data_IF_042819404209
#
_entry.id   IF_042819404209
#
_cell.length_a   1.000
_cell.length_b   1.000
_cell.length_c   1.000
_cell.angle_alpha   90.00
_cell.angle_beta   90.00
_cell.angle_gamma   90.00
#
_symmetry.space_group_name_H-M   'P 1'
#
loop_
_entity.id
_entity.type
_entity.pdbx_description
1 polymer ?
#
# COMPACT_ATOMS: atom_id res chain seq x y z
N UNK A 1 -12.82 -4.58 79.79
CA UNK A 1 -13.11 -5.32 78.47
C UNK A 1 -12.38 -4.96 77.17
N UNK A 2 -11.39 -5.64 76.91
CA UNK A 2 -10.29 -4.98 75.28
C UNK A 2 -10.40 -5.78 74.18
N UNK A 3 -11.27 -5.50 73.44
CA UNK A 3 -10.88 -6.27 72.20
C UNK A 3 -10.01 -5.60 71.14
N UNK A 4 -9.50 -6.81 70.80
CA UNK A 4 -7.94 -6.46 70.04
C UNK A 4 -8.50 -6.98 68.85
N UNK A 5 -8.36 -5.54 68.03
CA UNK A 5 -8.29 -5.72 66.17
C UNK A 5 -7.55 -6.55 65.50
N UNK A 6 -7.61 -7.77 64.97
CA UNK A 6 -6.25 -8.16 64.21
C UNK A 6 -6.67 -7.88 62.84
N UNK A 7 -5.72 -6.76 62.27
CA UNK A 7 -5.65 -6.63 61.28
C UNK A 7 -4.48 -7.19 60.24
N UNK A 8 -5.29 -7.83 59.26
CA UNK A 8 -4.85 -8.94 58.36
C UNK A 8 -4.40 -7.88 56.95
N UNK A 9 -3.12 -7.39 57.10
CA UNK A 9 -2.52 -7.34 56.10
C UNK A 9 -2.05 -8.51 54.82
N UNK A 10 -3.40 -8.40 54.20
CA UNK A 10 -3.24 -8.94 52.63
C UNK A 10 -1.95 -8.63 51.57
N UNK A 11 -0.91 -9.07 51.55
CA UNK A 11 -0.45 -8.74 50.77
C UNK A 11 -0.35 -9.16 49.57
N UNK A 12 -1.26 -8.22 48.63
CA UNK A 12 -1.32 -9.03 46.74
C UNK A 12 -0.28 -8.87 46.45
N UNK A 13 0.63 -9.94 46.40
CA UNK A 13 1.69 -9.55 45.47
C UNK A 13 1.51 -10.42 43.94
N UNK A 14 1.36 -8.79 43.26
CA UNK A 14 0.45 -9.53 42.05
C UNK A 14 1.99 -9.68 41.51
N UNK A 15 2.25 -10.63 40.70
CA UNK A 15 2.99 -11.07 39.96
C UNK A 15 2.49 -10.27 38.41
N UNK A 16 3.50 -9.37 38.30
CA UNK A 16 4.00 -9.36 36.93
C UNK A 16 4.50 -10.33 36.26
N UNK A 17 3.85 -11.23 35.27
CA UNK A 17 4.20 -12.14 34.49
C UNK A 17 4.42 -11.28 33.17
N UNK A 18 5.40 -10.51 33.23
CA UNK A 18 5.96 -10.28 32.10
C UNK A 18 5.83 -10.91 30.85
N UNK A 19 4.85 -10.34 29.92
CA UNK A 19 4.95 -11.49 28.35
C UNK A 19 6.18 -11.69 27.94
N UNK A 20 5.90 -12.82 27.77
CA UNK A 20 7.56 -13.36 26.96
C UNK A 20 8.16 -12.35 25.80
N UNK A 21 9.29 -12.24 26.11
CA UNK A 21 10.17 -11.43 24.87
C UNK A 21 10.98 -12.26 24.37
N UNK A 22 11.44 -12.26 23.28
CA UNK A 22 12.35 -13.11 22.02
C UNK A 22 13.33 -11.90 21.75
N UNK A 23 14.44 -11.92 22.36
CA UNK A 23 15.67 -11.14 21.67
C UNK A 23 15.83 -11.81 20.44
N UNK A 24 16.32 -10.77 19.41
CA UNK A 24 16.59 -10.83 18.20
C UNK A 24 18.17 -10.34 18.40
N UNK A 25 18.29 -9.37 19.16
CA UNK A 25 19.41 -8.88 19.70
C UNK A 25 20.01 -8.38 20.65
N UNK A 26 20.70 -9.22 21.04
CA UNK A 26 21.53 -8.92 22.89
C UNK A 26 23.04 -8.18 22.93
N UNK A 27 23.26 -7.07 23.73
CA UNK A 27 24.09 -6.90 23.94
C UNK A 27 24.80 -6.76 22.71
N UNK A 28 24.13 -6.16 21.41
CA UNK A 28 25.06 -5.75 20.10
C UNK A 28 25.67 -7.21 19.73
N UNK A 29 24.67 -8.63 20.22
CA UNK A 29 25.11 -9.83 18.99
C UNK A 29 23.87 -10.24 19.02
N UNK A 30 23.53 -10.87 17.20
CA UNK A 30 22.89 -11.41 16.85
C UNK A 30 22.04 -12.76 17.68
N UNK A 31 21.02 -12.46 18.01
CA UNK A 31 20.58 -14.35 18.40
C UNK A 31 19.33 -14.73 17.46
N UNK A 32 19.16 -14.19 16.77
CA UNK A 32 18.27 -14.91 15.53
C UNK A 32 18.72 -14.70 13.58
N UNK A 33 18.33 -15.84 13.12
CA UNK A 33 18.17 -15.82 11.94
C UNK A 33 17.16 -15.60 10.78
N UNK A 34 17.34 -15.08 9.88
CA UNK A 34 16.26 -15.09 9.13
C UNK A 34 16.27 -16.36 7.94
N UNK A 35 15.16 -17.11 8.16
CA UNK A 35 14.93 -18.38 7.21
C UNK A 35 14.17 -18.24 6.03
N UNK A 36 15.43 -18.51 4.76
CA UNK A 36 15.32 -18.57 3.19
C UNK A 36 14.52 -19.53 2.93
N UNK A 37 13.03 -19.74 2.74
CA UNK A 37 12.48 -21.01 2.38
C UNK A 37 12.89 -21.29 0.70
N UNK A 38 12.63 -22.28 0.24
CA UNK A 38 12.88 -22.44 -1.06
C UNK A 38 11.78 -22.15 -1.81
N UNK A 39 12.25 -21.76 -2.79
CA UNK A 39 11.64 -21.02 -4.18
C UNK A 39 10.91 -19.77 -3.45
N UNK A 40 11.86 -19.18 -2.28
CA UNK A 40 11.43 -17.64 -1.90
C UNK A 40 11.44 -16.35 -2.79
N UNK A 41 10.24 -15.86 -3.20
CA UNK A 41 9.99 -14.69 -4.53
C UNK A 41 10.66 -12.93 -4.29
N UNK A 42 11.24 -12.58 -4.81
CA UNK A 42 11.69 -11.41 -4.62
C UNK A 42 11.63 -10.48 -3.50
N UNK A 43 9.89 -10.23 -3.21
CA UNK A 43 9.27 -9.82 -2.26
C UNK A 43 9.49 -10.33 -0.87
N UNK A 44 9.68 -11.47 -0.86
CA UNK A 44 10.18 -12.46 1.01
C UNK A 44 11.70 -12.06 0.98
N UNK A 45 12.53 -11.96 -0.41
CA UNK A 45 14.10 -11.23 -0.20
C UNK A 45 14.22 -10.10 0.25
N UNK A 46 13.45 -9.44 -0.42
CA UNK A 46 13.58 -7.83 -0.19
C UNK A 46 12.74 -7.45 1.21
N UNK A 47 11.94 -8.12 1.88
CA UNK A 47 11.12 -8.31 3.08
C UNK A 47 12.35 -8.57 4.14
N UNK A 48 12.90 -9.32 4.14
CA UNK A 48 13.80 -9.98 5.00
C UNK A 48 15.33 -9.11 4.66
N UNK A 49 15.60 -8.46 3.90
CA UNK A 49 16.41 -7.69 3.79
C UNK A 49 16.39 -6.52 4.19
N UNK A 50 15.31 -5.59 4.06
CA UNK A 50 14.76 -4.81 5.02
C UNK A 50 14.58 -4.72 6.13
N UNK A 51 14.19 -6.37 7.19
CA UNK A 51 14.44 -6.63 8.38
C UNK A 51 15.71 -6.34 8.88
N UNK A 52 16.81 -7.36 8.39
CA UNK A 52 18.02 -7.34 8.21
C UNK A 52 19.06 -5.64 8.61
N UNK A 53 18.37 -4.92 7.37
CA UNK A 53 19.14 -3.55 7.20
C UNK A 53 19.02 -2.79 8.27
N UNK A 54 17.74 -2.71 8.80
CA UNK A 54 17.10 -1.62 10.12
C UNK A 54 17.41 -2.76 11.34
N UNK A 55 17.63 -3.46 11.66
CA UNK A 55 18.14 -4.19 12.87
C UNK A 55 19.47 -4.26 12.77
N UNK A 56 20.31 -3.74 11.87
CA UNK A 56 21.47 -3.47 11.79
C UNK A 56 21.57 -2.16 12.15
N UNK A 57 21.26 -1.20 11.41
CA UNK A 57 21.01 0.24 11.95
C UNK A 57 20.35 0.65 13.13
N UNK A 58 19.35 -0.27 14.01
CA UNK A 58 19.15 -0.13 14.80
C UNK A 58 20.46 -0.60 15.84
N UNK A 59 21.17 -1.52 15.92
CA UNK A 59 21.90 -2.41 17.45
C UNK A 59 23.31 -2.60 16.79
N UNK A 60 23.38 -2.06 15.41
CA UNK A 60 24.98 -2.67 14.86
C UNK A 60 25.27 -3.88 14.21
N UNK A 61 24.43 -5.27 15.24
CA UNK A 61 24.43 -6.17 14.81
C UNK A 61 23.98 -6.78 13.47
N UNK A 62 24.40 -7.70 12.74
CA UNK A 62 23.84 -8.13 11.66
C UNK A 62 22.72 -9.60 11.81
N UNK A 63 21.90 -9.18 11.62
CA UNK A 63 20.91 -11.09 11.02
C UNK A 63 21.43 -11.77 9.92
N UNK A 64 21.77 -13.19 10.44
CA UNK A 64 22.24 -14.05 9.33
C UNK A 64 20.67 -14.94 8.76
N UNK A 65 21.19 -14.78 7.45
CA UNK A 65 20.29 -15.72 6.62
C UNK A 65 20.57 -17.02 6.25
N UNK A 66 20.04 -18.02 6.63
CA UNK A 66 20.11 -19.55 6.37
C UNK A 66 19.15 -19.99 5.61
N UNK A 67 19.59 -21.20 4.93
CA UNK A 67 18.50 -21.85 3.77
C UNK A 67 17.47 -22.93 4.69
N UNK A 68 17.94 -22.73 5.82
CA UNK A 68 16.99 -24.32 6.82
C UNK A 68 17.02 -23.45 7.85
N UNK A 69 16.34 -23.43 9.00
CA UNK A 69 16.20 -23.21 10.59
C UNK A 69 17.48 -23.38 11.25
N UNK A 70 17.84 -22.77 11.99
CA UNK A 70 18.73 -22.88 13.38
C UNK A 70 18.27 -23.42 14.61
N UNK A 71 18.93 -24.73 15.20
CA UNK A 71 19.09 -25.58 16.32
C UNK A 71 19.40 -24.03 17.47
N UNK A 72 20.36 -23.30 17.68
CA UNK A 72 20.71 -22.39 18.38
C UNK A 72 20.38 -21.01 18.14
N UNK A 73 19.78 -20.53 17.14
CA UNK A 73 19.10 -18.80 16.93
C UNK A 73 17.71 -19.33 16.61
N UNK A 74 16.85 -17.69 17.28
CA UNK A 74 15.40 -17.37 17.04
C UNK A 74 15.39 -17.51 15.72
N UNK A 75 14.43 -18.71 14.91
CA UNK A 75 14.34 -17.87 13.14
C UNK A 75 13.24 -17.39 13.32
N UNK A 76 13.59 -16.51 12.05
CA UNK A 76 12.75 -15.62 11.44
C UNK A 76 12.16 -16.15 10.31
N UNK A 77 10.23 -16.15 9.99
CA UNK A 77 9.89 -16.68 9.00
C UNK A 77 8.99 -15.70 8.66
N UNK A 78 9.26 -14.99 7.22
CA UNK A 78 8.50 -14.02 6.42
C UNK A 78 8.53 -14.65 4.94
N UNK A 79 7.06 -15.12 5.39
CA UNK A 79 6.99 -16.11 3.88
C UNK A 79 5.30 -16.10 3.42
N UNK A 80 4.84 -16.50 2.65
CA UNK A 80 2.98 -16.88 2.10
C UNK A 80 3.19 -18.04 2.56
N UNK A 81 1.84 -18.21 3.08
CA UNK A 81 1.59 -19.54 3.68
C UNK A 81 1.55 -20.92 2.96
N UNK A 82 1.87 -21.06 1.53
CA UNK A 82 2.25 -21.61 0.43
C UNK A 82 3.33 -21.86 0.53
N UNK A 83 4.64 -21.50 1.15
CA UNK A 83 5.91 -21.18 1.19
C UNK A 83 6.57 -22.43 1.22
N UNK A 84 7.14 -22.98 0.55
CA UNK A 84 7.57 -25.04 0.70
C UNK A 84 8.67 -24.76 1.97
N UNK A 85 8.38 -25.65 2.69
CA UNK A 85 9.12 -25.99 3.48
C UNK A 85 8.45 -24.87 5.22
N UNK A 86 7.81 -24.22 5.32
CA UNK A 86 7.30 -23.96 5.68
C UNK A 86 6.22 -24.44 6.99
N UNK A 87 6.47 -24.38 8.11
CA UNK A 87 5.67 -25.16 9.15
C UNK A 87 5.20 -24.31 10.10
N UNK A 88 4.07 -23.70 10.29
CA UNK A 88 3.42 -22.87 11.33
C UNK A 88 2.98 -23.82 12.64
N UNK A 89 3.29 -22.78 13.46
CA UNK A 89 2.67 -23.00 14.83
C UNK A 89 0.92 -23.10 14.52
N UNK A 90 0.25 -23.88 15.34
CA UNK A 90 -1.54 -24.41 15.14
C UNK A 90 -1.90 -23.05 15.39
N UNK A 91 -1.84 -21.87 16.50
CA UNK A 91 -2.20 -20.96 17.04
C UNK A 91 -1.98 -20.05 15.83
N UNK A 92 -0.92 -19.84 14.57
CA UNK A 92 -0.54 -19.44 13.76
C UNK A 92 -1.54 -19.55 12.59
N UNK A 93 -1.63 -21.03 12.32
CA UNK A 93 -2.73 -21.31 11.14
C UNK A 93 -3.86 -21.17 11.48
N UNK A 94 -4.40 -21.06 12.38
CA UNK A 94 -5.62 -20.71 12.85
C UNK A 94 -5.89 -18.74 13.06
N UNK A 95 -5.42 -18.31 12.99
CA UNK A 95 -5.15 -17.00 13.30
C UNK A 95 -5.58 -16.36 11.31
N UNK A 96 -4.14 -17.21 11.04
CA UNK A 96 -4.43 -16.84 9.30
C UNK A 96 -5.46 -17.16 8.82
N UNK A 97 -6.56 -17.55 8.82
CA UNK A 97 -7.64 -17.58 8.40
C UNK A 97 -8.53 -16.48 8.74
N UNK A 98 -8.34 -15.87 9.48
CA UNK A 98 -8.68 -14.16 9.61
C UNK A 98 -8.04 -13.35 8.50
N UNK A 99 -6.49 -13.39 7.92
CA UNK A 99 -5.87 -12.25 7.25
C UNK A 99 -6.36 -12.39 6.00
N UNK A 100 -6.78 -11.01 5.99
CA UNK A 100 -7.59 -10.73 4.18
C UNK A 100 -6.39 -10.05 3.45
N UNK A 101 -6.61 -9.80 1.90
CA UNK A 101 -6.17 -9.02 1.26
C UNK A 101 -4.15 -8.89 0.91
N UNK A 102 -4.76 -7.36 1.80
CA UNK A 102 -2.90 -6.77 1.90
C UNK A 102 -2.58 -7.06 3.78
N UNK A 103 -3.15 -7.62 4.25
CA UNK A 103 -3.03 -8.18 5.59
C UNK A 103 -2.12 -8.83 6.09
N UNK A 104 -1.46 -9.23 7.32
CA UNK A 104 -0.53 -9.74 7.78
C UNK A 104 -0.48 -10.65 8.83
N UNK A 105 -0.18 -11.46 9.64
CA UNK A 105 -0.17 -12.06 10.82
C UNK A 105 1.41 -12.03 11.25
N UNK A 106 1.47 -11.17 12.20
CA UNK A 106 2.43 -11.40 13.15
C UNK A 106 2.46 -12.27 14.62
N UNK A 107 3.53 -13.26 14.45
CA UNK A 107 3.32 -14.24 15.64
C UNK A 107 4.62 -14.63 15.97
N UNK A 108 4.78 -14.42 17.01
CA UNK A 108 6.33 -14.72 18.01
C UNK A 108 5.88 -15.43 19.21
N UNK A 109 6.50 -16.83 19.00
CA UNK A 109 6.58 -17.93 19.83
C UNK A 109 7.41 -18.30 20.13
N UNK A 110 7.71 -19.67 21.19
CA UNK A 110 8.94 -20.27 21.30
C UNK A 110 9.54 -21.00 20.08
N UNK A 111 8.56 -21.49 18.84
CA UNK A 111 9.05 -21.67 17.77
C UNK A 111 9.61 -20.72 16.59
N UNK A 112 9.23 -19.54 16.46
CA UNK A 112 10.08 -18.83 16.38
C UNK A 112 9.13 -17.13 15.48
N UNK A 113 9.69 -15.86 14.86
CA UNK A 113 9.15 -15.32 14.86
C UNK A 113 8.39 -15.32 13.27
N UNK A 114 7.38 -14.79 13.47
CA UNK A 114 6.48 -15.42 11.50
C UNK A 114 6.04 -14.52 11.08
N UNK A 115 5.88 -13.61 10.06
CA UNK A 115 5.60 -12.42 9.59
C UNK A 115 4.65 -13.01 8.46
N UNK A 116 3.70 -13.39 7.67
CA UNK A 116 2.82 -14.18 7.08
C UNK A 116 1.69 -13.10 6.50
N UNK A 117 1.53 -13.00 4.78
CA UNK A 117 0.69 -12.53 4.30
C UNK A 117 0.26 -13.77 3.33
N UNK A 118 -1.01 -13.57 2.92
CA UNK A 118 -1.24 -14.22 1.89
C UNK A 118 -1.42 -13.56 0.62
N UNK A 119 -1.26 -12.60 0.64
CA UNK A 119 -0.58 -11.88 -0.61
C UNK A 119 0.37 -11.12 -0.45
N UNK A 120 1.37 -10.96 -1.30
CA UNK A 120 3.34 -11.02 -0.75
C UNK A 120 3.72 -9.45 -0.48
N UNK A 121 2.41 -8.76 -1.15
CA UNK A 121 2.49 -6.93 -0.10
C UNK A 121 2.50 -7.23 1.17
N UNK A 122 2.11 -7.74 1.71
CA UNK A 122 1.43 -7.89 3.10
C UNK A 122 2.86 -8.18 3.80
N UNK A 123 3.50 -9.09 3.52
CA UNK A 123 5.07 -9.77 3.82
C UNK A 123 5.77 -8.06 4.33
N UNK A 124 5.57 -7.32 3.19
CA UNK A 124 6.54 -6.20 3.57
C UNK A 124 5.88 -5.07 4.81
N UNK A 125 4.79 -5.11 4.69
CA UNK A 125 3.83 -4.14 5.89
C UNK A 125 3.99 -5.14 6.92
N UNK A 126 4.19 -5.95 7.06
CA UNK A 126 4.31 -6.81 8.34
C UNK A 126 5.80 -6.51 8.72
N UNK A 127 6.61 -6.48 7.94
CA UNK A 127 8.60 -6.20 8.62
C UNK A 127 8.14 -4.63 8.85
N UNK A 128 7.82 -4.07 8.07
CA UNK A 128 7.50 -2.49 8.30
C UNK A 128 6.93 -2.15 9.84
N UNK A 129 5.87 -3.13 9.99
CA UNK A 129 4.96 -2.48 11.25
C UNK A 129 6.05 -3.21 12.64
N UNK A 130 6.78 -4.70 12.48
CA UNK A 130 7.65 -4.73 13.57
C UNK A 130 8.36 -3.29 13.43
N UNK A 131 9.38 -3.44 12.38
CA UNK A 131 9.63 -1.84 12.64
C UNK A 131 9.54 -1.06 13.19
N UNK A 132 8.62 -0.55 13.02
CA UNK A 132 7.53 0.95 13.74
C UNK A 132 7.52 0.30 14.94
N UNK A 133 6.55 -0.78 15.54
CA UNK A 133 6.41 -0.66 16.66
C UNK A 133 7.48 -1.45 17.60
N UNK A 134 8.11 -2.27 17.62
CA UNK A 134 9.50 -2.69 18.32
C UNK A 134 10.49 -1.81 17.83
N UNK A 135 11.36 -2.12 16.77
CA UNK A 135 12.14 -1.02 16.65
C UNK A 135 11.77 0.08 16.81
N UNK A 136 11.19 1.16 16.92
CA UNK A 136 10.84 2.91 16.97
C UNK A 136 11.32 3.03 15.25
N UNK A 137 11.50 2.64 14.14
CA UNK A 137 11.79 3.43 13.29
C UNK A 137 10.83 4.04 12.80
N UNK A 138 10.86 5.87 11.58
CA UNK A 138 9.87 5.91 11.46
C UNK A 138 10.70 6.76 10.00
N UNK A 139 9.48 6.81 8.95
CA UNK A 139 9.69 7.23 7.91
C UNK A 139 8.50 8.54 7.75
N UNK A 140 9.15 9.49 7.86
CA UNK A 140 8.72 10.81 8.01
C UNK A 140 8.43 11.44 6.28
N UNK A 141 10.18 11.24 5.80
CA UNK A 141 9.40 11.73 4.12
C UNK A 141 10.69 10.79 3.03
N UNK A 142 9.89 10.93 2.39
CA UNK A 142 11.12 10.55 0.96
C UNK A 142 12.53 10.71 1.32
N UNK A 143 13.37 9.37 1.39
CA UNK A 143 14.93 9.73 1.27
C UNK A 143 15.29 9.25 2.73
N UNK A 144 16.46 9.15 3.05
CA UNK A 144 17.51 8.96 3.95
C UNK A 144 17.53 9.84 4.85
N UNK A 145 17.32 11.47 4.56
CA UNK A 145 16.90 12.08 5.92
C UNK A 145 15.66 12.40 6.50
N UNK A 146 14.22 11.22 5.58
CA UNK A 146 13.52 11.62 6.39
C UNK A 146 13.17 10.34 7.54
N UNK A 147 14.12 9.15 7.15
CA UNK A 147 14.41 8.29 7.76
C UNK A 147 15.06 8.83 9.66
N UNK A 148 14.03 7.88 10.98
CA UNK A 148 14.63 8.13 11.85
C UNK A 148 14.62 6.78 12.62
N UNK A 149 16.15 6.16 12.72
CA UNK A 149 16.25 5.04 13.65
C UNK A 149 16.72 4.88 14.35
N UNK A 150 16.29 4.99 15.86
CA UNK A 150 16.69 4.48 17.28
C UNK A 150 18.20 3.96 17.58
N UNK A 151 19.22 4.48 17.72
CA UNK A 151 20.07 3.00 18.45
C UNK A 151 19.59 2.86 20.13
N UNK A 152 20.05 1.52 19.68
CA UNK A 152 19.36 0.28 20.67
C UNK A 152 20.86 -0.72 21.04
N UNK A 153 21.12 -1.32 21.66
CA UNK A 153 21.80 -2.76 22.05
C UNK A 153 21.15 -3.70 22.37
N UNK A 154 19.80 -3.66 22.39
CA UNK A 154 19.13 -4.60 22.46
C UNK A 154 18.14 -4.71 20.99
N UNK A 155 17.71 -5.45 21.32
CA UNK A 155 16.19 -5.56 20.24
C UNK A 155 15.34 -6.85 20.50
N UNK A 156 14.46 -6.82 20.51
CA UNK A 156 13.19 -7.99 20.94
C UNK A 156 11.91 -7.78 20.83
N UNK A 157 11.34 -9.04 20.46
CA UNK A 157 10.09 -8.66 19.95
C UNK A 157 9.36 -9.36 21.02
N UNK A 158 7.85 -8.92 21.76
CA UNK A 158 7.31 -9.77 22.88
C UNK A 158 6.70 -10.36 22.38
N UNK A 159 5.76 -11.89 22.54
CA UNK A 159 4.77 -12.66 22.34
C UNK A 159 3.44 -12.45 21.57
N UNK A 160 3.91 -12.82 19.91
CA UNK A 160 3.05 -11.79 19.35
C UNK A 160 1.50 -12.94 18.68
N UNK A 161 0.74 -12.60 18.40
CA UNK A 161 0.02 -13.43 17.86
C UNK A 161 -1.53 -12.52 17.65
N UNK A 162 -1.20 -11.75 16.38
CA UNK A 162 -1.70 -10.54 15.84
C UNK A 162 -2.05 -10.89 14.63
N UNK A 163 -3.38 -10.52 14.32
CA UNK A 163 -3.99 -10.24 12.83
C UNK A 163 -4.00 -8.54 12.54
N UNK A 164 -3.05 -8.44 11.32
CA UNK A 164 -3.21 -6.78 10.90
C UNK A 164 -3.74 -6.96 9.71
N UNK A 165 -5.08 -6.55 9.42
CA UNK A 165 -5.91 -6.21 8.67
C UNK A 165 -5.80 -4.73 7.96
N UNK A 166 -5.69 -4.55 6.78
CA UNK A 166 -5.48 -2.60 6.84
C UNK A 166 -7.27 -2.64 6.47
N UNK A 167 -7.61 -1.49 6.91
CA UNK A 167 -9.36 -0.40 6.70
C UNK A 167 -9.49 -0.51 5.18
N UNK A 168 -8.57 -0.11 4.17
CA UNK A 168 -9.00 0.02 2.82
C UNK A 168 -7.72 -0.76 1.81
N UNK A 169 -8.37 -1.17 1.10
CA UNK A 169 -7.78 -2.33 0.02
C UNK A 169 -6.69 -1.37 -0.55
N UNK A 170 -7.12 -0.05 -1.23
CA UNK A 170 -6.06 0.70 -2.16
C UNK A 170 -6.45 2.06 -1.05
N UNK A 171 -4.67 1.89 -0.47
CA UNK A 171 -4.10 2.95 -0.24
C UNK A 171 -3.06 4.07 -0.84
N UNK A 172 -2.99 5.19 -1.80
CA UNK A 172 -2.58 5.82 -2.33
C UNK A 172 -2.83 7.01 -2.45
N UNK A 173 -1.81 7.87 -2.64
CA UNK A 173 -1.98 9.40 -2.86
C UNK A 173 -0.79 9.91 -3.70
N UNK A 174 -1.03 10.80 -4.63
CA UNK A 174 0.37 11.18 -5.67
C UNK A 174 0.94 12.33 -5.09
N UNK A 175 2.10 11.65 -4.44
CA UNK A 175 3.16 12.66 -4.14
C UNK A 175 3.74 13.48 -5.05
N UNK A 176 3.41 14.94 -5.29
CA UNK A 176 5.16 15.32 -6.07
C UNK A 176 5.88 15.80 -5.07
N UNK A 177 6.84 15.30 -5.12
CA UNK A 177 8.05 15.23 -4.29
C UNK A 177 9.17 15.89 -4.90
N UNK A 178 9.95 16.64 -4.38
CA UNK A 178 11.29 17.26 -5.04
C UNK A 178 12.38 16.03 -4.75
N UNK A 179 12.15 15.25 -4.54
CA UNK A 179 13.38 13.78 -4.36
C UNK A 179 13.21 12.85 -4.79
N UNK A 180 12.24 13.28 -6.09
CA UNK A 180 12.16 12.27 -7.31
C UNK A 180 11.36 11.53 -7.29
N UNK A 181 10.67 10.33 -8.22
CA UNK A 181 9.86 9.42 -8.43
C UNK A 181 10.69 8.25 -7.67
N UNK A 182 12.04 8.17 -7.84
CA UNK A 182 12.64 6.71 -7.23
C UNK A 182 12.49 6.57 -5.22
N UNK A 183 12.23 7.47 -4.61
CA UNK A 183 12.46 7.28 -3.51
C UNK A 183 10.90 7.62 -2.77
N UNK A 184 9.89 7.60 -4.02
CA UNK A 184 8.58 8.11 -3.34
C UNK A 184 8.08 6.68 -2.90
N UNK A 185 7.96 5.60 -4.09
CA UNK A 185 7.55 4.66 -3.80
C UNK A 185 7.83 3.67 -2.68
N UNK A 186 8.96 3.49 -2.52
CA UNK A 186 9.52 2.70 -1.17
C UNK A 186 9.07 3.21 0.14
N UNK A 187 9.40 4.58 0.16
CA UNK A 187 8.72 5.10 1.50
C UNK A 187 6.81 5.01 1.29
N UNK A 188 6.44 5.10 0.52
CA UNK A 188 4.93 5.34 0.83
C UNK A 188 4.59 3.50 1.02
N UNK A 189 5.38 2.58 0.57
CA UNK A 189 5.23 1.05 1.11
C UNK A 189 5.61 1.28 2.54
N UNK A 190 6.58 1.53 2.71
CA UNK A 190 7.36 1.81 4.43
C UNK A 190 6.21 2.06 5.44
N UNK A 191 5.31 3.52 4.48
CA UNK A 191 3.86 3.65 4.91
C UNK A 191 2.62 3.00 5.16
N UNK A 192 2.84 1.85 4.51
CA UNK A 192 1.55 0.98 4.45
C UNK A 192 0.52 1.02 3.22
N UNK A 193 1.09 2.01 2.26
CA UNK A 193 0.48 2.39 0.92
C UNK A 193 0.88 1.46 0.07
N UNK A 194 -0.09 1.63 -0.48
CA UNK A 194 -0.26 0.39 -2.17
C UNK A 194 0.65 0.94 -3.02
N UNK A 195 1.97 -0.12 -3.37
CA UNK A 195 2.85 -0.15 -4.49
C UNK A 195 2.28 -0.86 -5.29
N UNK A 196 3.41 -0.80 -6.66
CA UNK A 196 3.14 -1.80 -7.83
C UNK A 196 4.55 -2.05 -7.99
N UNK A 197 5.38 -3.01 -8.23
CA UNK A 197 6.61 -3.82 -8.69
C UNK A 197 6.60 -4.65 -8.24
N UNK A 198 8.10 -5.23 -8.78
CA UNK A 198 7.80 -6.76 -8.02
C UNK A 198 8.84 -7.25 -7.38
N UNK A 199 9.54 -5.74 -6.50
CA UNK A 199 9.76 -5.56 -4.79
C UNK A 199 8.32 -5.56 -4.04
N UNK A 200 7.65 -4.89 -4.47
CA UNK A 200 6.53 -4.27 -3.82
C UNK A 200 5.27 -5.18 -3.48
N UNK A 201 5.24 -6.61 -4.54
CA UNK A 201 4.56 -7.37 -4.54
C UNK A 201 2.60 -6.68 -5.26
N UNK A 202 2.82 -5.67 -5.14
CA UNK A 202 1.20 -4.89 -5.26
C UNK A 202 1.14 -5.35 -7.32
N UNK A 203 -0.25 -5.18 -7.17
CA UNK A 203 -1.09 -5.29 -9.05
C UNK A 203 -0.96 -3.65 -9.87
N UNK A 204 -1.15 -4.00 -10.73
CA UNK A 204 -1.05 -3.19 -11.70
C UNK A 204 -2.74 -1.88 -11.76
N UNK A 205 -2.13 -0.56 -10.82
CA UNK A 205 -3.07 0.44 -11.42
C UNK A 205 -2.89 1.41 -12.76
N UNK A 206 -4.44 1.81 -13.24
CA UNK A 206 -4.58 1.89 -14.47
C UNK A 206 -5.42 3.31 -14.51
N UNK A 207 -5.16 4.16 -15.27
CA UNK A 207 -5.87 5.55 -15.62
C UNK A 207 -5.16 6.94 -15.42
N UNK A 208 -6.23 7.58 -14.86
CA UNK A 208 -5.87 9.19 -14.65
C UNK A 208 -6.84 9.88 -14.96
N UNK A 209 -6.41 10.70 -15.69
CA UNK A 209 -7.23 11.54 -16.52
C UNK A 209 -7.07 11.31 -18.11
N UNK A 210 -8.13 9.87 -17.93
CA UNK A 210 -8.19 9.39 -19.39
C UNK A 210 -9.20 9.74 -20.50
N UNK A 211 -10.12 10.75 -20.49
CA UNK A 211 -11.11 10.94 -20.97
C UNK A 211 -11.00 11.14 -22.66
N UNK A 212 -9.76 11.83 -23.03
CA UNK A 212 -9.45 12.02 -24.43
C UNK A 212 -8.57 10.22 -24.81
N UNK A 213 -8.63 9.08 -23.82
CA UNK A 213 -8.59 7.59 -24.36
C UNK A 213 -9.78 7.28 -24.46
N UNK A 214 -11.29 7.75 -23.68
CA UNK A 214 -12.34 7.53 -23.52
C UNK A 214 -12.92 8.16 -24.97
N UNK A 215 -12.89 9.12 -25.24
CA UNK A 215 -13.36 10.03 -26.35
C UNK A 215 -12.35 10.54 -27.05
N UNK A 216 -11.54 9.49 -28.33
CA UNK A 216 -10.72 10.34 -28.95
C UNK A 216 -11.01 11.27 -30.06
N UNK A 217 -10.11 12.14 -29.74
CA UNK A 217 -10.10 13.91 -30.70
C UNK A 217 -10.27 13.10 -32.17
N UNK A 218 -9.47 12.16 -32.55
CA UNK A 218 -9.86 12.31 -34.03
C UNK A 218 -11.26 12.12 -34.47
N UNK A 219 -12.48 12.26 -33.40
CA UNK A 219 -13.82 12.00 -34.13
C UNK A 219 -14.66 12.75 -34.10
N UNK A 220 -13.44 14.25 -33.81
CA UNK A 220 -14.23 16.19 -33.38
C UNK A 220 -14.34 16.35 -35.00
N UNK A 221 -13.38 15.64 -35.85
CA UNK A 221 -13.57 16.28 -37.36
C UNK A 221 -15.46 15.63 -37.74
N UNK A 222 -15.61 14.54 -37.56
CA UNK A 222 -16.85 14.46 -38.20
C UNK A 222 -17.92 14.28 -36.86
N UNK A 223 -17.93 14.48 -36.28
CA UNK A 223 -18.83 14.63 -35.14
C UNK A 223 -18.42 15.71 -33.73
N UNK A 224 -18.19 16.49 -34.32
CA UNK A 224 -17.77 17.69 -32.77
C UNK A 224 -19.09 18.08 -32.06
N UNK A 225 -20.26 17.33 -32.55
CA UNK A 225 -21.16 17.76 -30.91
C UNK A 225 -20.76 16.50 -29.81
N UNK A 226 -20.10 16.07 -29.77
CA UNK A 226 -19.65 14.99 -29.23
C UNK A 226 -18.95 15.72 -27.63
N UNK A 227 -18.19 16.56 -28.15
CA UNK A 227 -17.05 17.57 -27.93
C UNK A 227 -18.13 18.70 -27.01
N UNK A 228 -17.06 19.47 -25.76
CA UNK A 228 -17.48 20.52 -24.99
C UNK A 228 -17.78 21.60 -25.59
N UNK A 229 -18.48 22.24 -25.72
CA UNK A 229 -19.13 23.22 -25.71
C UNK A 229 -18.80 24.46 -24.86
N UNK A 230 -17.43 25.30 -25.22
CA UNK A 230 -17.17 26.31 -24.48
C UNK A 230 -16.69 27.42 -25.23
N UNK A 231 -17.05 28.64 -24.47
CA UNK A 231 -17.16 29.95 -25.00
C UNK A 231 -17.61 30.07 -26.22
N UNK A 232 -18.79 29.34 -26.35
CA UNK A 232 -19.87 29.79 -27.65
C UNK A 232 -18.60 28.80 -29.25
N UNK A 233 -18.06 27.74 -28.65
CA UNK A 233 -17.27 27.16 -29.41
C UNK A 233 -17.04 25.52 -29.04
N UNK A 234 -17.03 24.45 -29.93
CA UNK A 234 -17.11 23.05 -29.56
C UNK A 234 -15.69 22.85 -30.04
N UNK A 235 -14.69 22.71 -29.22
CA UNK A 235 -13.44 22.29 -29.32
C UNK A 235 -13.11 20.55 -29.18
N UNK A 236 -12.07 20.24 -29.97
CA UNK A 236 -11.54 18.42 -29.22
C UNK A 236 -10.59 18.63 -27.96
N UNK A 237 -10.56 17.62 -27.46
CA UNK A 237 -10.19 18.06 -25.69
C UNK A 237 -8.65 18.15 -25.77
N UNK A 238 -7.72 18.50 -27.05
CA UNK A 238 -6.52 18.90 -27.22
C UNK A 238 -6.28 20.54 -27.15
N UNK A 239 -7.70 21.10 -27.59
CA UNK A 239 -8.03 22.20 -27.51
C UNK A 239 -7.80 23.12 -28.90
N UNK A 240 -7.46 22.51 -30.17
CA UNK A 240 -6.91 22.77 -31.26
C UNK A 240 -6.93 21.71 -32.10
N UNK A 241 -7.87 21.94 -33.18
CA UNK A 241 -8.06 20.56 -34.18
C UNK A 241 -7.04 20.46 -34.96
N UNK A 242 -6.00 21.69 -35.13
CA UNK A 242 -4.70 21.32 -35.68
C UNK A 242 -3.92 20.83 -34.70
N UNK A 243 -3.92 20.00 -33.61
CA UNK A 243 -3.28 19.44 -33.04
C UNK A 243 -3.62 18.08 -32.40
N UNK A 244 -4.52 17.52 -33.41
CA UNK A 244 -5.13 16.26 -33.39
C UNK A 244 -4.30 15.11 -33.98
N UNK A 245 -3.50 14.31 -33.03
CA UNK A 245 -2.38 13.58 -33.28
C UNK A 245 -3.32 11.92 -34.07
N UNK A 246 -2.06 11.87 -35.07
CA UNK A 246 -2.77 10.53 -36.16
C UNK A 246 -3.25 9.21 -35.00
N UNK A 247 -2.90 9.28 -33.58
CA UNK A 247 -3.40 8.07 -32.53
C UNK A 247 -4.58 8.94 -32.13
N UNK A 248 -5.19 10.20 -32.48
CA UNK A 248 -6.09 11.19 -32.27
C UNK A 248 -6.50 11.04 -30.67
N UNK A 249 -5.40 10.88 -29.35
CA UNK A 249 -5.07 10.36 -28.12
C UNK A 249 -4.40 12.03 -27.86
N UNK A 250 -5.64 13.08 -27.52
CA UNK A 250 -5.00 14.57 -26.99
C UNK A 250 -4.85 14.75 -25.84
N UNK A 251 -4.94 16.42 -25.69
CA UNK A 251 -4.47 16.78 -24.41
C UNK A 251 -5.55 16.98 -23.69
N UNK A 252 -5.75 17.64 -22.58
CA UNK A 252 -6.60 17.81 -21.28
C UNK A 252 -7.34 19.35 -21.20
N UNK A 253 -7.44 20.00 -22.69
CA UNK A 253 -7.60 21.57 -22.59
C UNK A 253 -9.43 21.61 -22.50
N UNK A 254 -10.27 20.47 -22.73
CA UNK A 254 -11.56 21.12 -23.12
C UNK A 254 -12.06 19.54 -22.34
N UNK A 255 -13.10 19.38 -21.71
CA UNK A 255 -13.88 18.13 -20.90
C UNK A 255 -14.91 17.37 -22.34
N UNK A 256 -15.35 16.83 -22.35
CA UNK A 256 -16.14 16.03 -23.76
C UNK A 256 -17.84 16.26 -23.23
N UNK A 257 -18.68 16.44 -23.89
CA UNK A 257 -20.10 16.70 -23.63
C UNK A 257 -21.06 15.40 -23.67
N UNK A 258 -21.00 15.82 -21.86
CA UNK A 258 -21.10 14.00 -20.82
C UNK A 258 -22.80 14.11 -21.04
N UNK A 259 -23.55 14.81 -21.50
CA UNK A 259 -24.90 15.21 -21.30
C UNK A 259 -25.55 14.54 -23.10
N UNK A 260 -24.17 14.42 -23.47
CA UNK A 260 -24.70 13.67 -25.05
C UNK A 260 -24.78 12.16 -25.05
N UNK A 261 -25.95 11.62 -25.18
CA UNK A 261 -25.73 10.55 -24.97
C UNK A 261 -25.20 9.26 -25.73
N UNK A 262 -24.23 9.86 -27.14
CA UNK A 262 -23.37 9.56 -28.29
C UNK A 262 -22.14 9.74 -27.61
N UNK A 263 -21.74 10.23 -26.31
CA UNK A 263 -20.67 10.76 -26.07
C UNK A 263 -20.31 9.55 -24.89
N UNK A 264 -21.19 9.27 -24.17
CA UNK A 264 -21.26 8.39 -22.77
C UNK A 264 -21.44 6.86 -23.54
N UNK A 265 -22.05 6.63 -24.72
CA UNK A 265 -21.88 4.95 -25.42
C UNK A 265 -20.42 4.74 -25.21
N UNK A 266 -20.04 6.34 -26.62
CA UNK A 266 -18.56 5.74 -27.32
C UNK A 266 -17.25 5.31 -26.07
N UNK A 267 -17.82 6.83 -24.80
CA UNK A 267 -16.53 6.27 -23.76
C UNK A 267 -16.97 4.92 -23.06
N UNK A 268 -18.07 4.21 -23.24
CA UNK A 268 -17.98 3.09 -22.06
C UNK A 268 -17.97 2.34 -23.03
N UNK A 269 -18.04 1.85 -23.93
CA UNK A 269 -17.26 1.00 -25.06
C UNK A 269 -15.80 0.87 -25.01
N UNK A 270 -15.25 2.09 -25.01
CA UNK A 270 -14.05 1.88 -24.91
C UNK A 270 -13.61 2.06 -23.52
N UNK A 271 -14.05 1.93 -22.62
CA UNK A 271 -13.84 1.58 -21.11
C UNK A 271 -13.77 -0.02 -21.01
N UNK A 272 -14.84 -0.26 -21.42
CA UNK A 272 -14.94 -1.80 -21.57
C UNK A 272 -13.89 -2.43 -22.07
N UNK A 273 -13.58 -2.15 -23.46
CA UNK A 273 -12.50 -2.61 -24.04
C UNK A 273 -10.94 -2.26 -23.12
N UNK A 274 -11.03 -1.04 -22.91
CA UNK A 274 -9.46 -0.62 -22.23
C UNK A 274 -9.15 -2.16 -20.64
N UNK A 275 -10.57 -2.14 -20.02
CA UNK A 275 -10.97 -3.38 -18.95
C UNK A 275 -9.71 -4.66 -19.49
N UNK A 276 -10.89 -4.77 -20.22
CA UNK A 276 -10.70 -6.59 -20.94
C UNK A 276 -9.08 -6.60 -21.48
N UNK A 277 -8.53 -5.29 -21.88
CA UNK A 277 -6.96 -5.82 -22.38
C UNK A 277 -6.22 -5.56 -21.44
N UNK A 278 -6.91 -5.40 -19.68
CA UNK A 278 -6.38 -5.36 -18.63
C UNK A 278 -6.72 -6.11 -17.71
N UNK A 279 -6.63 -7.32 -17.77
CA UNK A 279 -7.68 -8.25 -16.89
C UNK A 279 -7.23 -8.50 -15.34
N UNK A 280 -5.63 -7.98 -15.92
CA UNK A 280 -4.63 -8.00 -14.16
C UNK A 280 -4.54 -6.78 -13.43
N UNK A 281 -5.35 -6.09 -14.05
CA UNK A 281 -5.41 -4.43 -13.14
C UNK A 281 -6.39 -4.79 -11.56
N UNK A 282 -5.22 -3.92 -10.93
CA UNK A 282 -6.36 -3.80 -9.38
C UNK A 282 -7.39 -2.72 -9.68
N UNK A 283 -6.67 -1.68 -10.01
CA UNK A 283 -8.21 -0.59 -10.05
C UNK A 283 -7.98 0.01 -11.33
N UNK A 284 -8.97 0.61 -11.90
CA UNK A 284 -8.89 1.91 -13.07
C UNK A 284 -9.56 3.32 -12.06
N UNK A 285 -8.68 4.33 -12.63
CA UNK A 285 -9.06 5.65 -12.23
C UNK A 285 -9.27 6.08 -13.33
N UNK A 286 -10.22 6.88 -13.38
CA UNK A 286 -11.57 7.44 -14.32
C UNK A 286 -11.29 8.58 -13.83
N UNK A 287 -10.54 9.77 -14.58
CA UNK A 287 -11.07 11.49 -14.17
C UNK A 287 -11.07 11.81 -15.55
N UNK A 288 -11.93 12.99 -15.04
CA UNK A 288 -12.37 14.13 -16.08
C UNK A 288 -10.58 14.95 -16.47
N UNK A 289 -10.85 15.70 -17.76
CA UNK A 289 -9.66 15.73 -18.07
C UNK A 289 -8.97 17.24 -17.24
N UNK A 290 -7.70 17.34 -17.49
CA UNK A 290 -7.03 18.41 -15.86
C UNK A 290 -8.00 19.84 -16.73
N UNK A 291 -8.82 20.29 -16.63
CA UNK A 291 -9.33 21.68 -16.98
C UNK A 291 -10.83 22.19 -16.63
N UNK A 292 -10.77 23.09 -16.20
CA UNK A 292 -12.04 23.86 -16.01
C UNK A 292 -12.85 24.30 -17.28
N UNK A 293 -12.94 23.52 -18.10
CA UNK A 293 -13.62 24.06 -19.56
C UNK A 293 -14.67 22.88 -19.85
N UNK A 294 -15.08 23.26 -19.12
CA UNK A 294 -16.71 22.32 -18.95
C UNK A 294 -17.48 22.89 -20.46
N UNK A 295 -18.48 21.94 -20.39
CA UNK A 295 -19.37 21.67 -21.53
C UNK A 295 -20.51 22.63 -20.64
N UNK A 296 -20.72 24.24 -21.24
CA UNK A 296 -21.73 24.95 -21.26
C UNK A 296 -23.45 24.84 -22.52
N UNK A 297 -23.00 23.83 -22.88
CA UNK A 297 -24.67 23.60 -23.37
C UNK A 297 -25.65 23.55 -22.59
N UNK A 298 -26.93 23.94 -23.25
CA UNK A 298 -28.24 24.09 -22.39
C UNK A 298 -28.94 22.40 -21.52
N UNK A 299 -28.28 21.59 -22.46
CA UNK A 299 -28.65 19.91 -21.39
C UNK A 299 -27.09 19.38 -20.42
N UNK A 300 -25.43 20.10 -20.67
CA UNK A 300 -24.99 20.17 -19.64
C UNK A 300 -25.06 21.07 -18.26
N UNK A 301 -25.72 22.18 -18.86
CA UNK A 301 -25.86 23.18 -17.56
C UNK A 301 -27.07 22.84 -16.92
N UNK A 302 -28.40 21.82 -17.61
CA UNK A 302 -28.82 21.43 -16.43
C UNK A 302 -29.00 20.39 -15.68
N UNK A 303 -27.44 19.69 -16.12
CA UNK A 303 -27.25 18.95 -15.08
C UNK A 303 -26.16 19.59 -13.64
N UNK A 304 -26.08 20.65 -13.55
CA UNK A 304 -25.32 21.57 -13.09
C UNK A 304 -25.75 21.59 -11.25
N UNK A 305 -25.89 21.47 -10.32
CA UNK A 305 -26.15 21.82 -8.83
C UNK A 305 -26.76 23.51 -9.14
N UNK A 306 -27.53 23.41 -8.34
CA UNK A 306 -28.43 24.79 -8.39
C UNK A 306 -27.51 25.87 -7.53
N UNK A 307 -26.59 25.61 -7.20
CA UNK A 307 -25.46 26.61 -6.05
C UNK A 307 -24.56 26.79 -7.09
N UNK A 308 -24.07 25.82 -8.60
CA UNK A 308 -23.00 26.08 -9.31
C UNK A 308 -23.06 26.94 -10.46
N UNK A 309 -25.06 26.67 -10.99
CA UNK A 309 -25.62 26.98 -12.56
C UNK A 309 -25.98 29.13 -11.55
N UNK A 310 -26.09 29.24 -10.31
CA UNK A 310 -26.32 30.34 -10.11
C UNK A 310 -24.36 31.28 -10.11
N UNK A 311 -23.53 30.54 -10.08
CA UNK A 311 -21.99 30.95 -9.87
C UNK A 311 -21.40 31.20 -11.18
N UNK A 312 -22.63 31.02 -12.08
CA UNK A 312 -22.51 31.22 -13.79
C UNK A 312 -20.91 30.46 -13.92
N UNK A 313 -20.66 29.39 -13.17
CA UNK A 313 -19.52 28.54 -13.32
C UNK A 313 -19.67 27.43 -14.52
#
# INVERSE_FOLDING_TARGET
MQKTLFSALFSVFMLLLGAAEYPLVKDGKSLAAIVRLRGGTAVEIFAGSELQTYVEKITGATLSKRRSPSAELYNIYIATPDARGLKLPDKAKELLKEVRDDGFLLYAGGEGLYVIARERRGLNYGVYELLKRYGGVRWITPGPEGEFVPRKKDFSVPALAEVVNPSFRHRNFNLVSAHGAKLTPLWQMRNGMTQNGPLYGGGKHLGGHIFSTLLPDALYRTNPELFGLYKGKRLPQCGDPAKITKTGIGGQANQPCTSNPETIRIMQENLVRLLRKNPGAESFCILNNDSTAWCECENCRKLDPPEEAARGM
#
